data_IF_513376224386
#
_entry.id   IF_513376224386
#
_cell.length_a   1.000
_cell.length_b   1.000
_cell.length_c   1.000
_cell.angle_alpha   90.00
_cell.angle_beta   90.00
_cell.angle_gamma   90.00
#
_symmetry.space_group_name_H-M   'P 1'
#
loop_
_entity.id
_entity.type
_entity.pdbx_description
1 polymer ?
#
# COMPACT_ATOMS: atom_id res chain seq x y z
N UNK A 1 32.44 -12.87 -2.73
CA UNK A 1 31.40 -13.93 -1.88
C UNK A 1 31.03 -13.21 -1.00
N UNK A 2 30.05 -12.43 -0.58
CA UNK A 2 29.67 -12.00 0.05
C UNK A 2 28.60 -12.52 1.04
N UNK A 3 29.28 -13.16 2.42
CA UNK A 3 28.11 -14.20 2.72
C UNK A 3 27.14 -12.90 4.23
N UNK A 4 25.94 -12.87 3.25
CA UNK A 4 24.69 -12.21 4.04
C UNK A 4 24.83 -13.26 5.38
N UNK A 5 25.20 -12.65 6.22
CA UNK A 5 24.59 -13.06 7.82
C UNK A 5 23.66 -12.14 8.23
N UNK A 6 21.82 -12.55 7.45
CA UNK A 6 20.51 -12.18 7.64
C UNK A 6 20.45 -13.20 9.29
N UNK A 7 21.22 -12.70 10.01
CA UNK A 7 20.86 -12.98 11.46
C UNK A 7 19.45 -12.71 11.75
N UNK A 8 18.54 -13.16 12.26
CA UNK A 8 17.60 -13.90 13.14
C UNK A 8 16.49 -12.75 14.27
N UNK A 9 17.13 -11.29 14.23
CA UNK A 9 16.88 -10.66 14.64
C UNK A 9 15.45 -9.62 14.30
N UNK A 10 15.41 -9.72 13.00
CA UNK A 10 13.92 -9.06 12.47
C UNK A 10 12.91 -10.01 13.03
N UNK A 11 12.89 -10.74 13.74
CA UNK A 11 11.14 -11.70 14.47
C UNK A 11 11.84 -11.11 16.41
N UNK A 12 12.36 -10.36 16.57
CA UNK A 12 12.02 -9.57 17.93
C UNK A 12 10.79 -8.40 17.85
N UNK A 13 10.18 -7.97 16.84
CA UNK A 13 9.03 -7.39 16.94
C UNK A 13 7.75 -8.29 17.45
N UNK A 14 7.90 -9.33 18.51
CA UNK A 14 6.80 -9.96 19.17
C UNK A 14 5.87 -8.93 19.52
N UNK A 15 5.86 -7.96 19.53
CA UNK A 15 4.66 -6.92 19.98
C UNK A 15 3.65 -6.88 18.69
N UNK A 16 3.76 -7.12 16.98
CA UNK A 16 3.03 -6.97 16.11
C UNK A 16 1.98 -8.28 15.86
N UNK A 17 2.55 -9.48 15.91
CA UNK A 17 1.98 -10.60 15.65
C UNK A 17 0.59 -10.72 16.98
N UNK A 18 1.07 -10.21 17.61
CA UNK A 18 -0.24 -9.90 19.05
C UNK A 18 -1.52 -9.36 18.26
N UNK A 19 -0.96 -7.98 17.66
CA UNK A 19 -1.73 -6.95 16.94
C UNK A 19 -2.94 -7.91 16.16
N UNK A 20 -2.52 -8.67 15.33
CA UNK A 20 -3.21 -9.54 14.12
C UNK A 20 -4.29 -10.58 15.09
N UNK A 21 -3.70 -11.76 15.60
CA UNK A 21 -4.38 -12.86 16.70
C UNK A 21 -5.89 -11.98 17.00
N UNK A 22 -5.74 -10.86 17.80
CA UNK A 22 -7.05 -10.03 18.09
C UNK A 22 -7.99 -9.31 17.04
N UNK A 23 -7.59 -9.02 15.91
CA UNK A 23 -8.15 -8.57 14.75
C UNK A 23 -9.13 -9.80 14.32
N UNK A 24 -8.12 -10.74 13.74
CA UNK A 24 -8.80 -11.55 13.12
C UNK A 24 -9.88 -12.74 13.72
N UNK A 25 -9.54 -12.63 14.74
CA UNK A 25 -10.62 -13.44 16.07
C UNK A 25 -11.93 -12.60 16.55
N UNK A 26 -11.83 -10.99 15.91
CA UNK A 26 -13.33 -10.53 16.53
C UNK A 26 -14.27 -10.51 14.87
N UNK A 27 -13.62 -11.03 13.95
CA UNK A 27 -14.37 -11.32 12.81
C UNK A 27 -15.51 -12.47 13.36
N UNK A 28 -17.13 -11.85 13.18
CA UNK A 28 -17.86 -13.21 13.67
C UNK A 28 -17.66 -13.76 11.96
N UNK A 29 -18.04 -15.24 12.24
CA UNK A 29 -17.00 -16.84 11.58
C UNK A 29 -18.03 -16.65 10.26
N UNK A 30 -19.17 -15.72 10.29
CA UNK A 30 -20.17 -15.63 8.98
C UNK A 30 -19.85 -14.69 7.74
N UNK A 31 -18.94 -13.70 7.70
CA UNK A 31 -18.60 -12.57 6.97
C UNK A 31 -17.32 -13.29 5.65
N UNK A 32 -16.72 -13.80 6.59
CA UNK A 32 -15.07 -14.50 6.09
C UNK A 32 -15.57 -16.19 5.70
N UNK A 33 -16.48 -16.49 6.17
CA UNK A 33 -16.61 -17.71 5.63
C UNK A 33 -17.47 -17.94 4.39
N UNK A 34 -17.88 -16.72 3.30
CA UNK A 34 -18.16 -16.79 2.14
C UNK A 34 -16.24 -17.11 0.82
N UNK A 35 -15.42 -16.97 1.53
CA UNK A 35 -14.29 -17.14 0.90
C UNK A 35 -13.58 -18.10 0.79
N UNK A 36 -13.31 -19.12 0.13
CA UNK A 36 -12.58 -20.01 0.50
C UNK A 36 -11.12 -19.70 0.03
N UNK A 37 -10.75 -19.09 -0.74
CA UNK A 37 -9.48 -18.84 -1.35
C UNK A 37 -8.56 -17.52 -1.81
N UNK A 38 -7.75 -16.99 -1.35
CA UNK A 38 -7.29 -15.57 -1.78
C UNK A 38 -6.36 -16.20 -3.41
N UNK A 39 -6.66 -14.88 -4.43
CA UNK A 39 -5.96 -14.81 -5.37
C UNK A 39 -4.93 -13.54 -5.27
N UNK A 40 -4.16 -13.78 -5.44
CA UNK A 40 -3.22 -12.69 -5.97
C UNK A 40 -2.73 -11.87 -7.13
N UNK A 41 -2.56 -10.78 -7.64
CA UNK A 41 -1.89 -10.32 -8.90
C UNK A 41 -0.68 -10.13 -8.20
N UNK A 42 0.20 -10.11 -8.76
CA UNK A 42 1.79 -9.74 -8.46
C UNK A 42 1.79 -8.23 -9.13
N UNK A 43 2.75 -7.57 -8.87
CA UNK A 43 2.72 -5.76 -9.16
C UNK A 43 2.95 -5.67 -10.75
N UNK A 44 3.03 -5.67 -11.44
CA UNK A 44 3.15 -5.02 -13.02
C UNK A 44 3.76 -3.51 -13.02
N UNK A 45 4.55 -3.25 -11.93
CA UNK A 45 5.09 -2.03 -11.92
C UNK A 45 6.36 -2.00 -12.75
N UNK A 46 6.08 -1.82 -14.15
CA UNK A 46 6.53 -1.03 -14.96
C UNK A 46 5.71 0.61 -15.22
N UNK A 47 6.32 0.89 -14.50
CA UNK A 47 5.82 2.73 -14.07
C UNK A 47 7.12 3.44 -13.06
N UNK A 48 8.39 2.94 -13.76
CA UNK A 48 9.15 3.89 -13.56
C UNK A 48 9.55 4.88 -14.81
N UNK A 49 8.73 6.07 -14.82
CA UNK A 49 9.23 7.07 -16.44
C UNK A 49 10.14 7.14 -15.80
N UNK A 50 10.95 7.51 -17.27
CA UNK A 50 12.48 7.77 -17.67
C UNK A 50 13.54 8.50 -16.97
N UNK A 51 11.66 9.38 -16.42
CA UNK A 51 11.99 10.83 -15.90
C UNK A 51 12.00 10.86 -13.95
N UNK A 52 11.69 9.49 -13.51
CA UNK A 52 12.49 9.34 -12.53
C UNK A 52 13.89 9.26 -12.21
N UNK A 53 14.64 9.62 -11.08
CA UNK A 53 16.10 9.25 -10.74
C UNK A 53 16.18 7.79 -10.79
N UNK A 54 17.16 7.38 -11.20
CA UNK A 54 17.67 5.65 -11.26
C UNK A 54 17.59 4.73 -9.57
N UNK A 55 16.95 5.38 -8.90
CA UNK A 55 17.30 4.69 -7.50
C UNK A 55 15.89 3.78 -7.28
N UNK A 56 15.11 4.04 -8.42
CA UNK A 56 14.01 2.65 -8.57
C UNK A 56 14.59 1.54 -9.39
N UNK A 57 15.90 1.44 -9.89
CA UNK A 57 16.14 0.64 -11.31
C UNK A 57 16.90 -0.77 -10.23
N UNK A 58 16.53 -0.80 -9.32
CA UNK A 58 17.44 -1.54 -8.13
C UNK A 58 15.85 -2.42 -8.00
N UNK A 59 14.73 -1.94 -8.23
CA UNK A 59 13.68 -2.79 -8.03
C UNK A 59 12.85 -3.74 -9.26
N UNK A 60 13.32 -4.95 -8.69
CA UNK A 60 13.52 -6.15 -9.84
C UNK A 60 13.51 -6.70 -8.93
N UNK A 61 11.87 -6.92 -8.50
CA UNK A 61 11.96 -8.29 -7.02
C UNK A 61 10.15 -7.78 -6.70
N UNK A 62 9.08 -8.75 -7.18
CA UNK A 62 8.39 -10.32 -6.81
C UNK A 62 7.86 -9.76 -5.45
N UNK A 63 8.32 -9.19 -4.62
CA UNK A 63 8.12 -9.25 -3.08
C UNK A 63 7.47 -8.71 -2.45
N UNK A 64 6.39 -7.87 -3.52
CA UNK A 64 5.25 -7.63 -3.27
C UNK A 64 3.83 -8.20 -2.91
N UNK A 65 4.10 -8.78 -3.46
CA UNK A 65 2.84 -9.89 -3.63
C UNK A 65 2.87 -11.35 -2.84
N UNK A 66 4.24 -11.46 -2.76
CA UNK A 66 4.59 -13.01 -1.51
C UNK A 66 4.31 -12.81 -0.03
N UNK A 67 4.81 -11.56 0.46
CA UNK A 67 4.24 -11.17 1.28
C UNK A 67 3.28 -10.97 1.65
N UNK A 68 1.81 -10.22 1.31
CA UNK A 68 1.05 -10.44 1.78
C UNK A 68 0.15 -11.79 1.38
N UNK A 69 0.82 -12.63 0.20
CA UNK A 69 0.26 -13.44 0.14
C UNK A 69 0.51 -14.58 1.40
N UNK A 70 1.69 -14.40 2.05
CA UNK A 70 1.82 -15.59 3.49
C UNK A 70 1.24 -14.92 4.13
N UNK A 71 1.14 -13.51 4.69
CA UNK A 71 0.08 -13.08 5.23
C UNK A 71 -1.41 -13.20 5.52
N UNK A 72 -2.08 -13.23 4.75
CA UNK A 72 -3.58 -13.31 4.13
C UNK A 72 -4.00 -14.33 3.81
N UNK A 73 -3.15 -15.07 3.33
CA UNK A 73 -3.59 -16.50 3.15
C UNK A 73 -3.98 -17.24 4.67
N UNK A 74 -3.42 -17.33 5.92
CA UNK A 74 -3.95 -17.31 7.08
C UNK A 74 -4.94 -17.49 7.66
N UNK A 75 -6.11 -16.37 6.76
CA UNK A 75 -7.50 -16.43 6.62
C UNK A 75 -8.49 -17.29 5.85
N UNK A 76 -7.93 -18.20 5.00
CA UNK A 76 -8.06 -18.76 4.13
C UNK A 76 -8.13 -20.37 4.42
N UNK A 77 -9.19 -20.81 3.99
CA UNK A 77 -9.49 -22.15 3.80
C UNK A 77 -8.55 -23.14 2.98
N UNK A 78 -8.03 -22.57 1.91
CA UNK A 78 -7.40 -23.19 0.49
C UNK A 78 -6.46 -22.20 0.59
N UNK A 79 -6.31 -21.37 1.40
CA UNK A 79 -4.27 -20.34 1.40
C UNK A 79 -4.68 -19.94 0.18
N UNK A 80 -3.51 -19.23 -0.20
CA UNK A 80 -3.74 -18.18 -1.40
C UNK A 80 -2.76 -18.87 -3.08
N UNK A 81 -3.54 -18.26 -4.25
CA UNK A 81 -2.76 -18.60 -5.24
C UNK A 81 -2.01 -17.22 -5.71
N UNK A 82 -0.74 -16.73 -6.45
CA UNK A 82 -0.02 -15.90 -6.42
C UNK A 82 0.12 -16.32 -7.95
N UNK A 83 -0.42 -15.24 -8.69
CA UNK A 83 -0.47 -14.88 -10.18
C UNK A 83 0.76 -14.20 -10.17
N UNK A 84 1.77 -14.63 -11.01
CA UNK A 84 3.38 -13.81 -11.31
C UNK A 84 3.62 -13.78 -12.95
N UNK A 85 3.80 -12.39 -12.99
CA UNK A 85 3.89 -11.94 -14.37
C UNK A 85 6.06 -12.93 -14.85
N UNK A 86 6.58 -13.04 -14.02
CA UNK A 86 7.94 -13.78 -13.99
C UNK A 86 7.90 -14.94 -12.63
N UNK A 87 9.15 -15.91 -12.44
CA UNK A 87 9.47 -16.63 -11.42
C UNK A 87 9.70 -15.65 -10.62
N UNK A 88 9.78 -15.41 -9.34
CA UNK A 88 10.96 -15.31 -8.26
C UNK A 88 12.37 -16.13 -8.20
N UNK A 89 13.01 -15.13 -7.83
CA UNK A 89 14.19 -15.64 -8.23
C UNK A 89 14.39 -16.88 -6.74
N UNK A 90 15.68 -17.60 -6.99
CA UNK A 90 16.11 -18.98 -6.22
C UNK A 90 16.34 -18.36 -4.93
N UNK A 91 16.89 -17.20 -4.22
CA UNK A 91 17.40 -16.31 -3.56
C UNK A 91 16.20 -15.72 -2.36
N UNK A 92 15.14 -15.27 -3.08
CA UNK A 92 14.02 -14.64 -3.21
C UNK A 92 12.78 -15.93 -2.62
N UNK A 93 13.17 -16.98 -3.04
CA UNK A 93 12.08 -18.38 -3.05
C UNK A 93 12.41 -18.94 -1.80
N UNK A 94 13.85 -19.01 -1.88
CA UNK A 94 14.23 -19.65 -0.68
C UNK A 94 14.02 -18.78 1.06
N UNK A 95 13.96 -17.38 0.80
CA UNK A 95 14.08 -16.80 1.61
C UNK A 95 12.20 -16.74 2.35
N UNK A 96 11.76 -16.75 1.34
CA UNK A 96 10.08 -16.49 1.47
C UNK A 96 9.57 -18.02 2.16
N UNK A 97 10.19 -19.20 1.34
CA UNK A 97 10.28 -20.87 2.36
C UNK A 97 10.26 -20.93 3.45
N UNK A 98 11.37 -19.93 3.88
CA UNK A 98 11.75 -20.10 5.47
C UNK A 98 11.05 -18.98 6.41
N UNK A 99 10.91 -18.24 5.58
CA UNK A 99 9.79 -17.39 6.54
C UNK A 99 8.34 -17.94 6.79
N UNK A 100 8.04 -18.51 5.56
CA UNK A 100 6.66 -19.25 5.63
C UNK A 100 7.13 -20.28 6.49
N UNK A 101 7.80 -21.08 6.72
CA UNK A 101 8.21 -22.51 7.82
C UNK A 101 8.13 -21.98 9.04
N UNK A 102 8.67 -20.74 8.89
CA UNK A 102 8.65 -19.73 10.65
C UNK A 102 7.29 -19.70 11.30
N UNK A 103 6.56 -19.35 10.30
CA UNK A 103 5.20 -18.92 10.65
C UNK A 103 4.06 -19.56 11.06
N UNK A 104 4.59 -21.07 10.14
CA UNK A 104 3.89 -22.07 10.43
C UNK A 104 4.31 -22.93 11.44
N UNK A 105 5.26 -22.96 11.99
CA UNK A 105 5.71 -23.48 13.19
C UNK A 105 5.21 -22.47 14.38
N UNK A 106 4.86 -20.88 14.25
CA UNK A 106 4.11 -20.47 15.37
C UNK A 106 3.03 -20.38 15.47
N UNK A 107 1.98 -20.86 14.73
CA UNK A 107 0.80 -20.60 13.89
C UNK A 107 0.31 -22.13 14.47
N UNK A 108 0.98 -23.35 14.33
CA UNK A 108 0.72 -24.39 14.79
C UNK A 108 0.19 -25.21 13.79
N UNK A 109 0.23 -24.73 12.50
CA UNK A 109 -0.19 -25.24 11.04
C UNK A 109 -0.28 -24.96 9.75
N UNK A 110 -0.13 -25.78 8.66
CA UNK A 110 0.45 -25.35 7.41
C UNK A 110 -0.41 -24.19 6.65
N UNK A 111 0.13 -23.26 6.32
CA UNK A 111 -0.21 -22.30 5.21
C UNK A 111 -0.66 -22.89 4.16
N UNK A 112 -0.92 -22.65 3.04
CA UNK A 112 -1.45 -23.37 1.81
C UNK A 112 -0.68 -22.04 0.87
N UNK A 113 0.14 -22.08 -0.20
CA UNK A 113 0.50 -21.03 -0.72
C UNK A 113 0.85 -21.56 -2.21
N UNK A 114 0.37 -21.14 -3.48
CA UNK A 114 0.61 -21.44 -5.00
C UNK A 114 1.35 -20.46 -5.27
N UNK A 115 2.35 -20.76 -6.72
CA UNK A 115 2.53 -19.29 -7.14
C UNK A 115 3.15 -19.86 -8.14
N UNK A 116 2.24 -19.26 -9.15
CA UNK A 116 1.84 -19.98 -10.57
C UNK A 116 2.00 -18.89 -11.58
N UNK A 117 2.74 -19.47 -12.51
CA UNK A 117 3.31 -18.42 -13.81
C UNK A 117 3.06 -19.47 -15.15
N UNK A 118 2.78 -18.49 -15.97
CA UNK A 118 1.90 -18.60 -17.68
C UNK A 118 3.01 -18.66 -18.23
N UNK A 119 3.29 -20.13 -18.84
CA UNK A 119 4.48 -20.41 -19.36
C UNK A 119 3.78 -20.08 -20.85
N UNK A 120 5.06 -19.75 -21.65
CA UNK A 120 4.45 -19.32 -23.58
C UNK A 120 4.37 -20.11 -24.23
N UNK A 121 3.57 -21.50 -23.54
CA UNK A 121 2.66 -22.18 -24.49
C UNK A 121 1.35 -22.52 -23.69
N UNK A 122 0.97 -21.45 -22.68
CA UNK A 122 -0.03 -20.91 -21.98
C UNK A 122 -0.35 -22.11 -20.81
N UNK A 123 0.49 -23.02 -20.89
CA UNK A 123 0.60 -23.90 -19.03
C UNK A 123 0.96 -23.52 -18.29
N UNK A 124 -0.50 -23.21 -17.06
CA UNK A 124 -0.26 -23.12 -15.77
C UNK A 124 1.35 -24.02 -15.13
N UNK A 125 2.15 -23.27 -14.43
CA UNK A 125 3.27 -23.74 -13.79
C UNK A 125 3.11 -23.51 -12.23
N UNK A 126 3.14 -24.64 -11.26
CA UNK A 126 3.21 -24.10 -10.01
C UNK A 126 4.93 -24.03 -9.58
N UNK A 127 5.24 -23.02 -9.06
CA UNK A 127 6.63 -22.64 -9.28
C UNK A 127 7.42 -23.37 -7.84
N UNK A 128 6.46 -23.30 -6.68
CA UNK A 128 6.91 -23.45 -4.88
C UNK A 128 7.49 -24.90 -5.60
N UNK A 129 6.60 -25.93 -6.03
CA UNK A 129 6.80 -27.53 -6.71
C UNK A 129 7.98 -27.13 -7.61
N UNK A 130 8.33 -26.85 -8.98
CA UNK A 130 8.89 -26.56 -9.45
C UNK A 130 10.22 -26.79 -8.70
N UNK A 131 10.54 -25.82 -8.12
CA UNK A 131 11.41 -25.53 -7.27
C UNK A 131 12.36 -26.73 -6.24
N UNK A 132 10.74 -27.16 -5.71
CA UNK A 132 11.71 -28.13 -4.25
C UNK A 132 11.73 -29.70 -5.26
N UNK A 133 10.41 -29.80 -6.25
CA UNK A 133 11.13 -30.91 -7.00
C UNK A 133 12.32 -31.15 -8.15
N UNK A 134 12.54 -30.18 -8.95
CA UNK A 134 13.16 -29.81 -10.18
C UNK A 134 13.73 -28.77 -10.39
N UNK A 135 15.10 -28.44 -9.20
CA UNK A 135 15.91 -27.26 -9.11
C UNK A 135 16.12 -26.52 -10.26
N UNK A 136 17.07 -27.48 -10.91
CA UNK A 136 17.63 -27.34 -12.45
C UNK A 136 16.54 -26.92 -13.21
N UNK A 137 15.50 -27.61 -13.35
CA UNK A 137 14.48 -26.86 -14.82
C UNK A 137 13.65 -25.41 -14.23
N UNK A 138 14.14 -25.15 -12.54
CA UNK A 138 13.31 -23.93 -12.28
C UNK A 138 14.57 -23.01 -12.81
N UNK A 139 15.71 -23.54 -12.20
CA UNK A 139 16.93 -22.33 -12.70
C UNK A 139 16.73 -22.15 -14.31
N UNK A 140 16.74 -22.86 -14.94
CA UNK A 140 16.63 -22.65 -16.51
C UNK A 140 15.59 -21.88 -17.25
N UNK A 141 14.48 -22.27 -16.24
CA UNK A 141 12.71 -21.25 -16.11
C UNK A 141 13.38 -19.83 -16.16
N UNK A 142 13.92 -19.46 -14.78
CA UNK A 142 14.40 -18.07 -14.66
C UNK A 142 15.32 -17.59 -15.37
N UNK A 143 16.50 -18.31 -16.05
CA UNK A 143 17.56 -17.91 -17.05
C UNK A 143 16.57 -17.62 -18.50
N UNK A 144 15.84 -18.34 -18.91
CA UNK A 144 14.81 -18.24 -20.06
C UNK A 144 14.93 -16.70 -19.98
N UNK A 145 13.58 -16.64 -19.23
CA UNK A 145 12.96 -15.94 -18.77
C UNK A 145 13.64 -13.91 -18.46
N UNK A 146 14.51 -14.28 -18.08
CA UNK A 146 15.79 -13.36 -17.52
C UNK A 146 16.49 -12.99 -19.03
N UNK A 147 16.07 -13.45 -20.11
CA UNK A 147 16.88 -13.49 -21.59
C UNK A 147 15.64 -12.95 -22.38
N UNK A 148 14.56 -12.82 -22.31
CA UNK A 148 13.69 -12.08 -22.93
C UNK A 148 13.38 -10.88 -22.24
N UNK A 149 13.47 -9.96 -23.48
CA UNK A 149 13.09 -8.59 -23.70
C UNK A 149 11.54 -8.41 -23.12
N UNK A 150 11.34 -7.54 -22.09
CA UNK A 150 9.93 -7.52 -22.11
C UNK A 150 9.23 -6.76 -22.93
N UNK A 151 8.55 -7.63 -23.77
CA UNK A 151 7.49 -7.30 -24.69
C UNK A 151 6.41 -7.43 -24.76
N UNK A 152 5.89 -7.77 -23.44
CA UNK A 152 4.21 -7.75 -22.84
C UNK A 152 4.09 -7.57 -21.62
N UNK A 153 4.65 -6.82 -20.83
CA UNK A 153 4.30 -5.96 -19.86
C UNK A 153 3.07 -5.44 -20.17
N UNK A 154 1.69 -5.53 -20.08
CA UNK A 154 0.78 -4.92 -20.29
C UNK A 154 -0.60 -4.88 -18.83
N UNK A 155 -0.94 -3.76 -18.86
CA UNK A 155 -1.89 -3.59 -17.50
C UNK A 155 -2.90 -4.49 -17.54
N UNK A 156 -3.37 -5.21 -18.41
CA UNK A 156 -4.04 -6.94 -18.16
C UNK A 156 -3.84 -7.81 -18.04
N UNK A 157 -2.29 -7.89 -17.85
CA UNK A 157 -1.58 -9.69 -18.20
C UNK A 157 -2.11 -10.83 -16.78
N UNK A 158 -2.48 -10.02 -16.06
CA UNK A 158 -3.09 -10.84 -14.85
C UNK A 158 -4.11 -11.11 -15.10
N UNK A 159 -4.90 -10.25 -15.42
CA UNK A 159 -6.47 -10.08 -15.92
C UNK A 159 -7.14 -11.49 -16.62
N UNK A 160 -6.28 -11.45 -17.62
CA UNK A 160 -5.94 -11.92 -18.59
C UNK A 160 -5.41 -13.57 -18.94
N UNK A 161 -4.56 -13.92 -17.62
CA UNK A 161 -3.88 -14.83 -17.12
C UNK A 161 -4.97 -16.14 -16.10
N UNK A 162 -5.70 -15.21 -15.56
CA UNK A 162 -6.76 -15.37 -14.52
C UNK A 162 -7.95 -15.75 -15.57
N UNK A 163 -8.47 -15.35 -16.66
CA UNK A 163 -9.51 -15.80 -17.21
C UNK A 163 -9.19 -17.20 -18.07
N UNK A 164 -7.90 -16.62 -19.11
CA UNK A 164 -7.48 -18.32 -19.74
C UNK A 164 -7.58 -19.63 -18.55
N UNK A 165 -7.40 -18.94 -17.41
CA UNK A 165 -6.96 -20.55 -16.47
C UNK A 165 -8.38 -20.44 -15.14
N UNK A 166 -9.44 -19.86 -15.51
CA UNK A 166 -10.36 -19.25 -14.52
C UNK A 166 -10.74 -20.83 -13.86
N UNK A 167 -11.19 -22.04 -14.96
CA UNK A 167 -11.33 -23.40 -14.62
C UNK A 167 -10.17 -24.10 -13.78
N UNK A 168 -9.32 -23.74 -14.63
CA UNK A 168 -8.03 -24.60 -13.25
C UNK A 168 -7.50 -23.68 -12.25
N UNK A 169 -7.62 -21.89 -12.20
CA UNK A 169 -7.43 -21.13 -11.11
C UNK A 169 -8.79 -21.55 -9.71
N UNK A 170 -9.72 -21.81 -10.03
CA UNK A 170 -10.83 -21.92 -9.43
C UNK A 170 -11.61 -23.12 -9.07
N UNK A 171 -10.81 -23.94 -9.95
CA UNK A 171 -11.31 -25.81 -9.23
C UNK A 171 -11.49 -26.25 -8.16
N UNK A 172 -13.06 -25.85 -7.61
CA UNK A 172 -13.80 -26.88 -6.55
C UNK A 172 -13.44 -25.54 -5.40
N UNK A 173 -13.72 -24.50 -5.71
CA UNK A 173 -13.39 -23.34 -5.16
C UNK A 173 -15.01 -22.49 -5.39
N UNK A 174 -15.63 -22.84 -4.01
CA UNK A 174 -17.21 -22.23 -3.80
C UNK A 174 -16.72 -20.29 -4.54
N UNK A 175 -16.12 -19.61 -3.90
CA UNK A 175 -16.05 -18.38 -4.24
C UNK A 175 -14.38 -17.82 -3.68
N UNK A 176 -13.59 -17.22 -4.66
CA UNK A 176 -12.25 -16.19 -4.74
C UNK A 176 -12.36 -14.87 -4.21
N UNK A 177 -11.37 -14.67 -3.50
CA UNK A 177 -11.32 -13.18 -3.28
C UNK A 177 -10.15 -12.44 -4.35
N UNK A 178 -10.02 -11.92 -5.41
CA UNK A 178 -9.29 -11.72 -5.61
C UNK A 178 -8.54 -10.04 -5.78
N UNK A 179 -7.11 -9.80 -5.09
CA UNK A 179 -6.59 -8.86 -4.55
C UNK A 179 -5.65 -8.83 -5.36
N UNK A 180 -5.38 -7.64 -6.80
CA UNK A 180 -4.55 -7.30 -7.27
C UNK A 180 -3.87 -6.46 -6.65
N UNK A 181 -2.45 -5.99 -6.65
CA UNK A 181 -1.56 -5.23 -5.79
C UNK A 181 -2.26 -4.01 -6.19
N UNK A 182 -3.02 -3.19 -7.05
CA UNK A 182 -3.48 -2.20 -7.11
C UNK A 182 -4.60 -2.22 -7.87
N UNK A 183 -6.18 -1.83 -7.10
CA UNK A 183 -7.20 -2.06 -7.36
C UNK A 183 -7.73 -0.71 -8.36
N UNK A 184 -8.26 -1.13 -9.29
CA UNK A 184 -8.22 -0.13 -10.63
C UNK A 184 -9.82 -0.34 -10.85
N UNK A 185 -10.57 0.50 -12.03
CA UNK A 185 -11.62 0.14 -12.91
C UNK A 185 -11.63 -0.51 -13.91
N UNK A 186 -10.21 -1.14 -14.31
CA UNK A 186 -10.22 -2.09 -15.26
C UNK A 186 -10.36 -3.53 -15.07
N UNK A 187 -10.02 -3.60 -13.49
CA UNK A 187 -10.29 -4.63 -12.35
C UNK A 187 -11.48 -4.97 -12.71
N UNK A 188 -12.43 -4.11 -12.15
CA UNK A 188 -13.62 -4.57 -11.82
C UNK A 188 -14.47 -4.66 -13.23
N UNK A 189 -14.74 -3.80 -13.88
CA UNK A 189 -15.12 -3.77 -15.40
C UNK A 189 -14.93 -5.02 -16.26
N UNK A 190 -12.65 -5.58 -16.10
CA UNK A 190 -13.06 -6.98 -16.65
C UNK A 190 -13.51 -8.18 -16.19
N UNK A 191 -13.39 -7.96 -14.48
CA UNK A 191 -13.85 -9.74 -13.97
C UNK A 191 -15.12 -9.20 -13.19
N UNK A 192 -15.97 -8.30 -13.37
CA UNK A 192 -17.63 -8.16 -12.47
C UNK A 192 -18.20 -9.40 -13.26
N UNK A 193 -18.41 -9.72 -14.51
CA UNK A 193 -18.68 -10.89 -15.09
C UNK A 193 -18.64 -12.16 -14.86
N UNK A 194 -17.47 -12.59 -13.90
CA UNK A 194 -17.56 -13.79 -12.90
C UNK A 194 -17.49 -13.39 -11.13
N UNK A 195 -18.65 -12.41 -10.88
CA UNK A 195 -19.00 -12.29 -9.93
C UNK A 195 -19.85 -13.24 -8.80
N UNK A 196 -20.42 -13.78 -9.36
CA UNK A 196 -20.63 -15.17 -9.09
C UNK A 196 -19.62 -16.41 -8.21
N UNK A 197 -18.39 -16.09 -8.68
CA UNK A 197 -17.00 -16.71 -8.65
C UNK A 197 -16.12 -15.77 -7.57
N UNK A 198 -15.80 -14.92 -8.03
CA UNK A 198 -14.63 -13.75 -7.55
C UNK A 198 -15.23 -12.96 -6.97
N UNK A 199 -14.96 -12.32 -6.01
CA UNK A 199 -14.93 -11.23 -5.19
C UNK A 199 -13.89 -10.04 -5.18
N UNK A 200 -14.17 -9.30 -5.34
CA UNK A 200 -13.08 -7.51 -5.47
C UNK A 200 -13.19 -6.83 -4.35
N UNK A 201 -12.13 -6.14 -3.69
CA UNK A 201 -11.89 -5.36 -2.77
C UNK A 201 -12.42 -3.95 -3.35
N UNK A 202 -12.85 -3.09 -2.49
CA UNK A 202 -13.62 -1.81 -3.18
C UNK A 202 -12.38 -1.28 -3.74
N UNK A 203 -12.31 -0.60 -5.41
CA UNK A 203 -11.26 0.59 -5.65
C UNK A 203 -10.74 1.25 -4.93
N UNK A 204 -9.55 1.32 -4.24
CA UNK A 204 -8.83 1.95 -3.25
C UNK A 204 -8.90 3.80 -3.79
N UNK A 205 -9.56 4.72 -3.33
CA UNK A 205 -9.45 5.84 -3.31
C UNK A 205 -7.99 6.36 -2.66
N UNK A 206 -7.27 7.25 -3.10
CA UNK A 206 -5.60 6.91 -2.41
C UNK A 206 -5.97 8.05 -1.87
N UNK A 207 -6.89 8.55 -1.03
CA UNK A 207 -7.36 10.06 -0.13
C UNK A 207 -6.56 9.08 1.22
N UNK A 208 -5.59 9.59 1.49
CA UNK A 208 -5.37 9.17 3.01
C UNK A 208 -6.20 9.81 3.82
N UNK A 209 -6.84 11.07 4.02
CA UNK A 209 -7.54 11.20 4.97
C UNK A 209 -9.22 9.71 5.28
N UNK A 210 -9.63 10.16 3.79
CA UNK A 210 -10.99 9.35 4.09
C UNK A 210 -10.17 8.14 4.55
N UNK A 211 -9.42 7.46 4.28
CA UNK A 211 -8.86 5.97 4.93
C UNK A 211 -8.49 5.86 6.47
N UNK A 212 -7.55 6.88 6.52
CA UNK A 212 -7.48 7.41 8.27
C UNK A 212 -8.80 7.30 9.36
N UNK A 213 -9.61 8.22 8.74
CA UNK A 213 -10.76 8.85 9.58
C UNK A 213 -11.76 7.65 9.93
N UNK A 214 -11.62 6.92 8.21
CA UNK A 214 -12.66 5.88 8.39
C UNK A 214 -11.82 4.52 9.19
N UNK A 215 -10.61 4.38 8.92
CA UNK A 215 -9.94 3.10 10.67
C UNK A 215 -10.76 3.16 11.39
N UNK A 216 -10.10 5.23 11.74
CA UNK A 216 -10.60 5.14 13.73
C UNK A 216 -11.69 5.93 14.17
N UNK A 217 -13.01 5.21 12.70
CA UNK A 217 -14.41 5.24 13.28
C UNK A 217 -14.75 3.66 13.53
N UNK A 218 -13.29 2.81 13.20
CA UNK A 218 -13.82 1.34 13.18
C UNK A 218 -13.01 0.62 14.30
N UNK A 219 -12.45 1.39 14.98
CA UNK A 219 -11.51 1.52 16.54
C UNK A 219 -10.08 1.10 16.40
N UNK A 220 -9.56 1.47 15.24
CA UNK A 220 -7.66 1.38 15.44
C UNK A 220 -7.90 3.07 15.76
N UNK A 221 -7.09 2.78 17.26
CA UNK A 221 -6.93 4.18 18.46
C UNK A 221 -5.41 4.28 17.95
N UNK A 222 -4.39 3.31 17.43
CA UNK A 222 -2.80 3.66 17.06
C UNK A 222 -2.47 4.23 16.01
N UNK A 223 -3.36 5.00 16.04
CA UNK A 223 -2.99 5.65 14.07
C UNK A 223 -2.45 7.22 14.58
N UNK A 224 -1.34 7.62 13.87
CA UNK A 224 -0.93 8.83 14.04
C UNK A 224 -2.19 10.07 14.20
N UNK A 225 -1.88 11.17 14.98
CA UNK A 225 -2.75 12.30 14.62
C UNK A 225 -2.78 12.96 13.48
N UNK A 226 -4.08 13.12 12.63
CA UNK A 226 -4.49 13.61 11.62
C UNK A 226 -5.62 14.37 11.45
N UNK A 227 -4.95 15.52 11.00
CA UNK A 227 -6.23 16.96 10.73
C UNK A 227 -6.20 16.88 8.71
N UNK A 228 -7.12 17.15 8.50
CA UNK A 228 -7.83 17.09 6.91
C UNK A 228 -8.06 18.34 7.15
N UNK A 229 -7.85 18.78 5.93
CA UNK A 229 -7.90 20.22 5.78
C UNK A 229 -8.54 20.32 4.34
N UNK A 230 -9.83 20.72 4.30
CA UNK A 230 -10.73 21.15 3.12
C UNK A 230 -10.44 22.93 2.53
N UNK A 231 -10.57 22.59 1.06
CA UNK A 231 -10.60 24.31 0.25
C UNK A 231 -11.55 25.15 0.31
N UNK A 232 -12.43 24.69 1.67
CA UNK A 232 -14.00 25.24 2.18
C UNK A 232 -13.07 25.94 3.18
N UNK A 233 -12.10 25.96 4.10
CA UNK A 233 -11.10 26.22 5.35
C UNK A 233 -11.23 25.13 6.64
N UNK A 234 -12.34 24.04 5.99
CA UNK A 234 -12.97 23.24 7.39
C UNK A 234 -11.84 22.08 7.86
N UNK A 235 -11.72 22.16 9.12
CA UNK A 235 -10.90 21.50 10.04
C UNK A 235 -11.71 20.14 9.82
N UNK A 236 -10.85 19.19 9.77
CA UNK A 236 -11.52 17.67 9.60
C UNK A 236 -11.15 16.38 10.65
N UNK A 237 -11.83 16.25 11.41
CA UNK A 237 -11.01 15.22 12.91
C UNK A 237 -11.93 14.20 12.90
N UNK A 238 -12.57 13.61 11.82
CA UNK A 238 -14.01 12.54 11.86
C UNK A 238 -14.22 12.07 10.49
N UNK A 239 -15.13 10.85 10.75
CA UNK A 239 -15.22 10.22 9.46
C UNK A 239 -16.54 10.46 8.96
N UNK A 240 -17.40 11.33 9.68
CA UNK A 240 -18.44 11.75 10.01
C UNK A 240 -18.28 13.19 8.91
N UNK A 241 -17.32 13.84 9.82
CA UNK A 241 -17.17 15.48 9.07
C UNK A 241 -16.48 14.87 7.78
N UNK A 242 -15.68 14.22 7.76
CA UNK A 242 -15.24 14.08 6.33
C UNK A 242 -15.92 13.50 4.98
N UNK A 243 -16.91 12.84 5.37
CA UNK A 243 -18.17 12.76 4.54
C UNK A 243 -19.38 13.89 4.16
N UNK A 244 -19.17 14.02 5.14
CA UNK A 244 -20.08 15.60 4.99
C UNK A 244 -19.47 17.20 4.16
N UNK A 245 -18.24 16.86 4.07
CA UNK A 245 -17.81 17.91 3.27
C UNK A 245 -17.85 17.43 1.82
N UNK A 246 -17.57 15.99 1.83
CA UNK A 246 -17.16 15.69 0.46
C UNK A 246 -19.22 15.90 0.06
N UNK A 247 -19.72 15.67 0.59
CA UNK A 247 -21.13 15.48 0.02
C UNK A 247 -21.86 17.00 -0.46
N UNK A 248 -20.78 17.82 0.48
CA UNK A 248 -21.18 19.44 -0.13
C UNK A 248 -20.52 20.04 -0.75
N UNK A 249 -19.30 19.34 -1.08
CA UNK A 249 -18.62 19.69 -2.40
C UNK A 249 -18.39 20.74 -3.06
N UNK A 250 -18.16 22.12 -3.51
CA UNK A 250 -18.55 23.21 -4.15
C UNK A 250 -17.15 23.48 -4.91
N UNK A 251 -17.61 23.34 -6.69
CA UNK A 251 -16.31 23.40 -7.32
C UNK A 251 -15.88 25.01 -7.41
N UNK A 252 -16.33 25.48 -6.94
CA UNK A 252 -16.16 27.25 -6.96
C UNK A 252 -14.86 27.66 -5.94
N UNK A 253 -15.19 26.48 -4.95
CA UNK A 253 -13.95 26.55 -3.49
C UNK A 253 -12.78 26.29 -4.00
N UNK A 254 -13.14 25.13 -5.13
CA UNK A 254 -11.71 24.31 -5.87
C UNK A 254 -11.15 25.42 -6.71
N UNK A 255 -11.43 26.35 -7.43
CA UNK A 255 -10.63 26.99 -8.14
C UNK A 255 -9.14 27.60 -7.74
N UNK A 256 -8.28 27.37 -8.75
CA UNK A 256 -6.84 27.74 -8.22
C UNK A 256 -6.84 29.17 -8.59
N UNK A 257 -7.32 30.25 -7.50
CA UNK A 257 -7.58 32.04 -7.17
C UNK A 257 -6.66 32.07 -5.95
N UNK A 258 -6.81 33.33 -6.04
CA UNK A 258 -5.38 33.68 -5.14
C UNK A 258 -6.39 33.97 -3.62
N UNK A 259 -7.76 34.22 -3.80
CA UNK A 259 -8.46 34.14 -2.71
C UNK A 259 -8.68 32.20 -2.19
N UNK A 260 -8.96 31.41 -2.80
CA UNK A 260 -9.04 30.33 -2.19
C UNK A 260 -7.42 29.53 -1.91
N UNK A 261 -6.54 30.16 -2.57
CA UNK A 261 -5.52 29.68 -2.07
C UNK A 261 -4.85 30.11 -0.55
N UNK A 262 -5.29 31.82 -0.67
CA UNK A 262 -5.13 32.56 1.00
C UNK A 262 -5.49 31.52 1.96
N UNK A 263 -7.78 31.13 1.71
CA UNK A 263 -8.50 30.65 2.67
C UNK A 263 -7.61 28.98 2.51
N UNK A 264 -7.28 28.54 1.71
CA UNK A 264 -6.76 27.13 2.34
C UNK A 264 -5.51 26.91 2.64
N UNK A 265 -4.43 27.90 2.41
CA UNK A 265 -3.25 28.18 3.63
C UNK A 265 -3.36 28.85 4.87
N UNK A 266 -4.10 29.63 4.83
CA UNK A 266 -4.68 29.84 6.40
C UNK A 266 -5.15 28.45 7.38
N UNK A 267 -6.07 27.63 6.56
CA UNK A 267 -6.32 26.54 6.89
C UNK A 267 -5.71 25.58 7.64
N UNK A 268 -4.83 25.31 6.50
CA UNK A 268 -3.37 24.39 6.73
C UNK A 268 -2.35 25.07 7.90
N UNK A 269 -1.90 26.25 8.49
CA UNK A 269 -1.53 26.72 9.17
C UNK A 269 -2.41 26.38 10.07
N UNK A 270 -4.01 26.93 10.90
CA UNK A 270 -4.70 26.38 11.62
C UNK A 270 -4.06 25.24 11.82
N UNK A 271 -4.08 24.25 11.17
CA UNK A 271 -3.91 22.59 11.07
C UNK A 271 -2.67 22.57 11.71
N UNK A 272 -1.82 22.81 11.59
CA UNK A 272 -0.64 22.94 11.79
C UNK A 272 -0.08 23.36 13.54
N UNK A 273 -1.09 24.75 13.85
CA UNK A 273 -1.20 25.00 15.18
C UNK A 273 -1.82 24.52 16.26
N UNK A 274 -3.09 23.57 15.58
CA UNK A 274 -4.15 22.83 16.38
C UNK A 274 -3.09 21.62 17.18
N UNK A 275 -2.22 20.58 15.88
CA UNK A 275 -1.17 19.13 16.13
C UNK A 275 0.09 20.49 17.36
N UNK A 276 0.45 21.35 17.08
CA UNK A 276 1.35 21.67 18.29
C UNK A 276 0.81 22.15 19.17
N UNK A 277 0.03 22.85 19.29
CA UNK A 277 -1.00 23.83 21.01
C UNK A 277 -2.06 22.31 21.57
N UNK A 278 -2.84 21.79 20.92
CA UNK A 278 -3.57 21.03 21.67
C UNK A 278 -2.83 19.59 21.90
N UNK A 279 -1.91 19.21 20.84
CA UNK A 279 -1.26 17.65 21.12
C UNK A 279 -0.13 17.63 21.88
N UNK A 280 0.79 18.85 21.44
CA UNK A 280 2.23 18.69 21.91
C UNK A 280 3.13 17.91 20.42
N UNK A 281 2.49 17.72 19.55
CA UNK A 281 3.25 17.09 18.34
C UNK A 281 3.68 17.87 17.42
N UNK A 282 4.63 17.41 16.17
CA UNK A 282 5.49 17.45 15.36
C UNK A 282 4.11 17.53 13.99
N UNK A 283 4.03 18.55 13.25
CA UNK A 283 3.06 18.66 11.93
C UNK A 283 3.86 18.31 10.63
N UNK A 284 3.66 16.77 10.01
CA UNK A 284 3.78 16.99 8.46
C UNK A 284 2.66 17.15 7.60
N UNK A 285 2.74 17.97 6.26
CA UNK A 285 1.99 18.54 5.67
C UNK A 285 2.06 18.10 4.30
N UNK A 286 0.98 17.37 3.56
CA UNK A 286 0.58 16.85 2.48
C UNK A 286 -0.36 17.74 1.52
N UNK A 287 -0.30 18.47 0.41
CA UNK A 287 -1.47 19.86 -0.07
C UNK A 287 -2.47 18.78 -0.75
N UNK A 288 -1.97 17.52 -1.01
CA UNK A 288 -3.02 17.04 -1.45
C UNK A 288 -3.07 15.19 -1.00
N UNK A 289 -4.21 15.29 -0.21
CA UNK A 289 -4.85 13.54 0.63
C UNK A 289 -4.37 12.64 -0.65
N UNK A 290 -4.85 13.08 -1.86
CA UNK A 290 -4.74 11.59 -2.97
C UNK A 290 -3.93 11.38 -3.63
N UNK A 291 -2.90 12.04 -3.74
CA UNK A 291 -1.11 12.21 -4.40
C UNK A 291 -0.39 11.24 -3.79
N UNK A 292 0.06 10.65 -5.13
CA UNK A 292 1.47 9.48 -4.29
C UNK A 292 2.83 10.07 -4.72
N UNK A 293 3.27 10.49 -3.46
CA UNK A 293 4.76 10.37 -3.31
C UNK A 293 5.23 12.00 -3.45
N UNK A 294 5.70 12.72 -2.35
CA UNK A 294 6.61 13.38 -2.48
C UNK A 294 6.54 15.38 -2.92
N UNK A 295 5.49 15.60 -4.11
CA UNK A 295 5.55 16.69 -4.99
C UNK A 295 4.64 17.78 -4.31
N UNK A 296 4.15 17.81 -3.25
CA UNK A 296 2.97 18.31 -2.14
C UNK A 296 2.76 18.34 -1.23
N UNK A 297 4.19 17.62 -0.52
CA UNK A 297 4.59 17.29 0.64
C UNK A 297 5.61 18.07 1.12
N UNK A 298 5.36 18.47 2.71
CA UNK A 298 6.22 19.74 3.18
C UNK A 298 7.02 18.85 4.71
N UNK A 299 7.72 19.16 5.17
CA UNK A 299 8.86 18.71 6.70
C UNK A 299 9.06 19.82 6.96
N UNK A 300 9.17 19.93 8.33
CA UNK A 300 10.12 20.52 9.34
C UNK A 300 11.43 21.33 8.88
N UNK A 301 12.05 20.01 8.25
CA UNK A 301 13.63 20.50 7.72
C UNK A 301 13.86 21.22 6.88
N UNK A 302 12.74 20.90 5.87
CA UNK A 302 12.85 21.45 4.57
C UNK A 302 11.50 22.69 4.12
N UNK A 303 10.91 22.89 5.22
CA UNK A 303 9.89 23.79 5.26
C UNK A 303 10.32 24.86 6.40
N UNK A 304 11.00 25.24 7.39
CA UNK A 304 11.20 25.83 8.95
C UNK A 304 10.42 26.94 8.87
N UNK A 305 9.88 27.74 7.50
CA UNK A 305 9.06 28.49 7.94
C UNK A 305 7.55 28.75 8.24
N UNK A 306 7.03 27.98 7.88
CA UNK A 306 5.82 27.29 7.87
C UNK A 306 5.36 26.70 9.50
N UNK A 307 6.84 26.14 9.95
CA UNK A 307 6.64 25.46 11.32
C UNK A 307 7.49 26.63 12.01
N UNK A 308 7.66 27.36 12.22
CA UNK A 308 8.41 28.17 13.48
C UNK A 308 7.28 29.14 14.13
N UNK A 309 6.77 28.48 15.09
CA UNK A 309 5.92 29.16 16.08
C UNK A 309 6.28 30.75 16.77
N UNK A 310 7.85 31.20 16.43
CA UNK A 310 8.13 32.61 16.71
C UNK A 310 7.58 33.21 16.03
N UNK A 311 7.50 32.94 14.59
CA UNK A 311 7.45 34.03 13.57
C UNK A 311 5.82 34.45 13.63
N UNK A 312 5.98 35.87 12.79
CA UNK A 312 4.43 36.09 12.40
C UNK A 312 3.39 35.10 11.91
N UNK A 313 2.42 34.94 12.00
CA UNK A 313 1.29 34.13 11.50
C UNK A 313 1.63 34.70 9.82
N UNK A 314 1.55 35.89 9.49
CA UNK A 314 1.31 36.76 8.28
C UNK A 314 2.88 36.21 7.26
N UNK A 315 3.80 36.39 7.57
CA UNK A 315 4.99 35.68 7.39
C UNK A 315 4.98 34.15 6.83
N UNK A 316 4.30 33.30 7.92
CA UNK A 316 4.10 31.72 7.87
C UNK A 316 3.02 32.00 6.78
N UNK A 317 2.10 32.44 6.72
CA UNK A 317 1.08 32.59 5.65
C UNK A 317 1.54 33.12 4.04
N UNK A 318 1.99 33.99 4.13
CA UNK A 318 2.72 34.34 2.52
C UNK A 318 3.82 33.23 1.91
N UNK A 319 4.83 32.89 2.87
CA UNK A 319 5.58 31.60 1.96
C UNK A 319 4.65 30.18 2.02
N UNK A 320 3.64 29.86 2.66
CA UNK A 320 2.55 28.75 1.78
C UNK A 320 1.73 29.28 1.07
N UNK A 321 1.57 30.27 0.85
CA UNK A 321 0.72 31.02 -0.58
C UNK A 321 1.33 30.95 -1.64
N UNK A 322 2.72 30.74 -1.47
CA UNK A 322 3.78 31.40 -2.16
C UNK A 322 4.13 29.99 -2.69
N UNK A 323 4.25 28.87 -1.42
CA UNK A 323 4.93 27.56 -1.98
C UNK A 323 3.27 27.09 -3.03
N UNK A 324 2.10 26.83 -2.47
CA UNK A 324 1.05 26.28 -3.31
C UNK A 324 0.81 27.21 -4.65
N UNK A 325 1.21 28.15 -4.81
CA UNK A 325 1.33 28.61 -6.08
C UNK A 325 2.18 28.12 -7.32
N UNK A 326 3.19 27.99 -6.53
CA UNK A 326 4.38 27.50 -7.18
C UNK A 326 4.56 25.64 -7.47
N UNK A 327 3.64 25.10 -6.56
CA UNK A 327 3.85 23.51 -6.53
C UNK A 327 2.36 23.42 -7.28
N UNK A 328 1.45 23.56 -7.20
CA UNK A 328 -0.20 23.40 -7.81
C UNK A 328 -0.19 24.26 -8.56
N UNK A 329 -0.16 23.39 -9.81
CA UNK A 329 -0.19 24.08 -11.00
C UNK A 329 -1.83 24.07 -11.87
N UNK A 330 -2.28 22.63 -11.77
CA UNK A 330 -3.75 22.77 -12.02
C UNK A 330 -4.58 23.68 -11.55
N UNK A 331 -5.75 24.08 -12.68
CA UNK A 331 -6.86 24.61 -12.68
C UNK A 331 -7.22 24.84 -11.41
N UNK A 332 -7.79 23.77 -10.72
CA UNK A 332 -8.20 23.26 -9.63
C UNK A 332 -6.82 23.10 -8.21
N UNK A 333 -7.32 23.60 -7.25
CA UNK A 333 -6.56 23.28 -5.77
C UNK A 333 -6.83 21.90 -5.71
N UNK A 334 -6.20 20.92 -4.72
CA UNK A 334 -6.62 19.46 -4.35
C UNK A 334 -8.02 20.10 -3.54
N UNK A 335 -8.58 18.73 -3.73
CA UNK A 335 -9.85 18.81 -2.75
C UNK A 335 -9.63 18.85 -0.85
N UNK A 336 -8.90 18.43 -0.65
CA UNK A 336 -8.15 17.95 1.00
C UNK A 336 -6.32 18.19 0.93
N UNK A 337 -6.10 18.98 1.85
CA UNK A 337 -4.49 18.67 2.44
C UNK A 337 -5.03 17.55 3.63
N UNK A 338 -3.59 16.94 4.16
CA UNK A 338 -3.65 16.13 5.01
C UNK A 338 -2.47 16.87 6.12
N UNK A 339 -2.69 17.30 7.32
CA UNK A 339 -1.77 17.91 8.48
C UNK A 339 -1.56 16.91 9.31
N UNK A 340 -0.47 15.86 9.74
CA UNK A 340 -0.37 14.98 9.87
C UNK A 340 0.49 14.86 11.60
N UNK A 341 0.72 14.46 12.44
CA UNK A 341 2.00 13.80 13.06
C UNK A 341 2.97 13.29 12.46
N UNK A 342 4.44 14.11 12.44
CA UNK A 342 5.27 13.78 12.05
C UNK A 342 6.19 12.93 12.82
N UNK A 343 5.86 11.34 12.15
CA UNK A 343 6.88 10.10 12.52
C UNK A 343 8.43 10.14 11.92
N UNK A 344 9.14 10.38 13.00
CA UNK A 344 10.43 10.21 12.31
C UNK A 344 10.43 8.29 11.89
N UNK A 345 11.09 8.09 11.09
CA UNK A 345 11.81 6.52 10.87
C UNK A 345 12.28 5.59 12.18
N UNK A 346 12.20 4.72 12.13
CA UNK A 346 13.09 4.11 13.30
C UNK A 346 14.62 3.65 12.52
N UNK A 347 15.12 4.42 13.05
CA UNK A 347 16.88 4.01 13.03
C UNK A 347 17.02 2.53 13.02
N UNK A 348 17.27 1.31 12.40
CA UNK A 348 17.35 0.05 12.28
C UNK A 348 19.20 -0.04 12.77
N UNK A 349 19.71 -1.23 12.67
CA UNK A 349 20.92 -1.32 12.91
C UNK A 349 21.64 -1.45 11.54
N UNK A 350 22.53 -0.67 11.41
CA UNK A 350 23.37 -0.28 9.33
C UNK A 350 23.07 1.05 9.16
N UNK A 351 22.15 2.17 10.07
CA UNK A 351 21.61 3.39 9.37
C UNK A 351 20.18 3.20 8.69
N UNK A 352 19.50 2.48 8.74
CA UNK A 352 18.58 2.24 7.71
C UNK A 352 17.19 2.48 8.21
N UNK A 353 16.28 3.46 8.18
CA UNK A 353 15.09 3.99 8.09
C UNK A 353 13.91 3.29 8.06
N UNK A 354 13.71 2.77 9.19
CA UNK A 354 12.36 1.89 9.21
C UNK A 354 11.02 2.27 8.36
N UNK A 355 10.39 2.16 7.07
CA UNK A 355 9.51 2.32 6.64
C UNK A 355 8.25 1.39 7.49
N UNK A 356 7.23 1.81 8.27
CA UNK A 356 6.26 1.86 8.64
C UNK A 356 5.12 1.76 8.29
N UNK A 357 5.13 1.99 6.98
CA UNK A 357 3.74 1.93 5.82
C UNK A 357 2.95 1.25 6.09
N UNK A 358 2.24 0.72 6.82
CA UNK A 358 0.83 0.07 6.80
C UNK A 358 -0.12 -0.09 5.41
N UNK A 359 0.46 -1.10 4.77
CA UNK A 359 -0.47 -1.31 3.42
C UNK A 359 -1.24 -2.52 3.47
N UNK A 360 -2.97 -2.16 3.44
CA UNK A 360 -4.05 -2.94 3.28
C UNK A 360 -4.87 -2.56 2.46
N UNK A 361 -5.92 -3.81 3.07
CA UNK A 361 -7.53 -3.10 1.13
C UNK A 361 -8.93 -3.00 2.54
N UNK A 362 -9.78 -2.32 1.78
CA UNK A 362 -10.83 -2.30 2.33
C UNK A 362 -11.72 -3.45 1.82
N UNK A 363 -12.93 -3.64 2.47
CA UNK A 363 -13.91 -4.66 1.96
C UNK A 363 -14.82 -4.92 3.01
N UNK A 364 -15.85 -4.22 2.41
CA UNK A 364 -17.69 -3.92 2.75
C UNK A 364 -17.07 -3.19 4.07
N UNK A 365 -16.68 -2.34 3.75
CA UNK A 365 -16.27 -1.50 4.83
C UNK A 365 -15.42 -1.89 6.37
N UNK A 366 -14.57 -2.77 6.00
CA UNK A 366 -13.35 -3.22 7.48
C UNK A 366 -12.40 -3.15 6.47
N UNK A 367 -11.20 -2.71 7.25
CA UNK A 367 -10.01 -2.81 6.78
C UNK A 367 -8.94 -4.11 7.04
N UNK A 368 -7.90 -4.45 6.23
CA UNK A 368 -7.43 -5.84 6.11
C UNK A 368 -6.06 -5.52 5.97
N UNK A 369 -4.92 -5.30 7.00
CA UNK A 369 -3.58 -4.69 6.66
C UNK A 369 -2.97 -6.13 6.38
N UNK A 370 -2.33 -5.70 5.27
CA UNK A 370 -1.51 -6.99 4.07
C UNK A 370 -0.02 -6.84 4.20
N UNK A 371 0.25 -5.75 4.57
CA UNK A 371 1.90 -5.94 4.76
C UNK A 371 2.13 -4.46 5.77
N UNK A 372 3.07 -4.80 7.00
CA UNK A 372 3.94 -3.80 7.44
C UNK A 372 5.33 -3.84 6.42
N UNK A 373 5.89 -2.90 5.88
CA UNK A 373 6.90 -2.73 5.29
C UNK A 373 8.35 -3.20 6.13
N UNK A 374 8.66 -4.36 6.15
CA UNK A 374 9.47 -4.97 6.72
C UNK A 374 10.70 -4.69 6.53
N UNK A 375 11.35 -4.13 5.00
CA UNK A 375 12.85 -3.31 4.78
C UNK A 375 12.62 -2.25 5.20
N UNK A 376 13.78 -1.87 5.70
CA UNK A 376 13.94 -0.29 6.37
C UNK A 376 14.42 0.03 4.70
N UNK A 377 14.24 1.59 4.45
CA UNK A 377 15.18 2.02 2.82
C UNK A 377 16.33 3.24 3.76
N UNK A 378 17.29 3.30 3.05
CA UNK A 378 18.11 4.54 3.11
C UNK A 378 18.38 4.84 1.99
N UNK A 379 18.11 5.86 1.90
CA UNK A 379 17.83 7.64 1.30
C UNK A 379 16.55 7.01 0.38
N UNK A 380 15.41 6.58 0.74
CA UNK A 380 14.43 6.24 0.19
C UNK A 380 14.55 5.30 -0.87
N UNK A 381 15.43 4.02 -0.51
CA UNK A 381 16.12 3.23 -1.08
C UNK A 381 15.81 2.10 -0.62
N UNK A 382 14.60 0.40 -0.28
CA UNK A 382 14.96 -0.20 0.18
C UNK A 382 16.91 -1.38 0.67
N UNK A 383 17.09 -1.54 1.51
CA UNK A 383 17.71 -1.79 2.05
C UNK A 383 17.96 -3.91 2.23
#
# INVERSE_FOLDING_TARGET
>A
MVTLRADVDVLKCNSNINFHERHLSTLSNNELAAWEQLIIFDGITIQILESEPGSFANFRGFDRSLLPALWLSTGFRLGSRILVYAPPNSVELHAYLKLKYLIEQHLQRIIRIEILYEHLNGNLIELIQLFEDKPEQYKTLCEEIAQQTPKDLYPKYHIDMLKRNMEVITKDVQQSFVFPYDMTELHRRELQKYSDRLSLPDISNNDKAQHHFFLKSKGFTDLPRLIAVSVDDSLIDTYEEYTNVIKRRNIYQTINSPRNIEIFAQAIIEAINQLKHRFNLPAFVKLDSSGAGGWSSMSPSVHPTIYDFEKDQQERLVYLQQYIRATITDELLPQMAVVEELIEPEKRPGDIDADYTVCGFVLSGTFFPTSINLCGTENGAYV
#
